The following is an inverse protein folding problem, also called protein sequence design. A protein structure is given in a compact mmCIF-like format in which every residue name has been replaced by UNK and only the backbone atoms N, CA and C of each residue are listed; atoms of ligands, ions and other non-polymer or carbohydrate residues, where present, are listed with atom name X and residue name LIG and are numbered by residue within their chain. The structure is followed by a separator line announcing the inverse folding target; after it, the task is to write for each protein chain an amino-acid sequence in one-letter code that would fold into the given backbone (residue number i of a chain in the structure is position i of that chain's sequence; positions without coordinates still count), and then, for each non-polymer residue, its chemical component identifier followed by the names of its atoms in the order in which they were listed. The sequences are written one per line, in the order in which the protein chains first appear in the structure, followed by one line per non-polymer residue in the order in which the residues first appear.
data_IF_848016705360
#
_entry.id   IF_848016705360
#
_cell.length_a   1.000
_cell.length_b   1.000
_cell.length_c   1.000
_cell.angle_alpha   90.00
_cell.angle_beta   90.00
_cell.angle_gamma   90.00
#
_symmetry.space_group_name_H-M   'P 1'
#
loop_
_entity.id
_entity.type
_entity.pdbx_description
1 polymer ?
#
# COMPACT_ATOMS: atom_id res chain seq x y z
N UNK A 1 1.80 20.89 8.32
CA UNK A 1 2.44 20.46 7.56
C UNK A 1 4.06 19.94 7.34
N UNK A 2 4.91 19.53 7.01
CA UNK A 2 6.31 19.72 7.45
C UNK A 2 6.54 20.46 6.32
N UNK A 3 7.38 21.78 6.26
CA UNK A 3 8.46 22.19 5.32
C UNK A 3 9.81 22.18 5.20
N UNK A 4 10.79 21.68 4.42
CA UNK A 4 11.78 21.49 4.16
C UNK A 4 12.77 22.74 4.09
N UNK A 5 12.19 24.12 3.43
CA UNK A 5 12.72 25.22 3.14
C UNK A 5 12.78 26.02 4.14
N UNK A 6 14.03 26.40 4.24
CA UNK A 6 14.70 27.14 5.45
C UNK A 6 13.88 28.55 5.63
N UNK A 7 13.22 28.98 6.58
CA UNK A 7 12.53 30.39 6.24
C UNK A 7 11.20 30.40 6.22
N UNK A 8 10.74 29.03 5.52
CA UNK A 8 9.34 29.57 4.61
C UNK A 8 8.53 28.16 5.76
N UNK A 9 7.92 28.70 7.05
CA UNK A 9 7.17 28.02 7.47
C UNK A 9 5.54 27.80 7.36
N UNK A 10 5.47 28.35 6.36
CA UNK A 10 3.89 29.31 5.69
C UNK A 10 3.68 29.38 4.48
N UNK A 11 2.97 29.13 3.79
CA UNK A 11 2.86 27.74 3.24
C UNK A 11 3.80 26.98 3.19
N UNK A 12 4.00 25.47 3.80
CA UNK A 12 4.77 25.18 3.63
C UNK A 12 5.39 23.85 2.46
N UNK A 13 6.30 23.82 1.98
CA UNK A 13 6.62 23.29 0.97
C UNK A 13 7.77 22.44 1.13
N UNK A 14 6.80 21.04 1.22
CA UNK A 14 7.22 19.43 1.32
C UNK A 14 9.20 19.46 0.08
N UNK A 15 9.33 17.78 0.57
CA UNK A 15 10.57 17.44 -0.56
C UNK A 15 9.49 16.82 -1.85
N UNK A 16 10.28 16.25 -2.73
CA UNK A 16 9.89 15.94 -4.04
C UNK A 16 9.37 14.94 -3.66
N UNK A 17 9.38 13.71 -2.67
CA UNK A 17 9.29 12.48 -1.96
C UNK A 17 7.48 12.89 -1.60
N UNK A 18 7.62 14.02 -0.57
CA UNK A 18 6.39 14.35 -0.10
C UNK A 18 5.60 14.88 -0.88
N UNK A 19 6.01 15.48 -1.97
CA UNK A 19 5.28 16.03 -2.93
C UNK A 19 4.39 15.16 -3.82
N UNK A 20 5.10 14.55 -4.20
CA UNK A 20 4.46 12.94 -5.34
C UNK A 20 3.13 12.47 -4.44
N UNK A 21 3.66 12.15 -2.83
CA UNK A 21 2.83 11.80 -1.65
C UNK A 21 1.27 12.38 -1.42
N UNK A 22 1.01 13.74 -1.72
CA UNK A 22 0.52 14.71 -1.01
C UNK A 22 -0.19 15.03 -2.43
N UNK A 23 0.52 14.89 -3.91
CA UNK A 23 -0.70 14.73 -4.95
C UNK A 23 -1.25 13.71 -5.59
N UNK A 24 -0.75 12.14 -5.15
CA UNK A 24 -1.82 11.08 -4.86
C UNK A 24 -2.56 10.89 -3.60
N UNK A 25 -2.47 11.31 -2.68
CA UNK A 25 -3.56 11.94 -1.58
C UNK A 25 -5.43 12.93 -2.09
N UNK A 26 -4.03 13.69 -2.78
CA UNK A 26 -4.99 14.82 -3.45
C UNK A 26 -6.02 14.05 -4.09
N UNK A 27 -5.61 13.55 -5.42
CA UNK A 27 -6.92 12.25 -6.20
C UNK A 27 -7.27 11.57 -5.97
N UNK A 28 -6.96 10.93 -4.41
CA UNK A 28 -7.22 9.67 -3.89
C UNK A 28 -8.73 10.62 -3.01
N UNK A 29 -8.57 11.67 -2.16
CA UNK A 29 -9.47 12.51 -1.45
C UNK A 29 -10.83 13.10 -2.12
N UNK A 30 -10.69 13.45 -3.56
CA UNK A 30 -11.31 13.72 -4.68
C UNK A 30 -12.08 12.68 -5.25
N UNK A 31 -11.11 11.77 -5.97
CA UNK A 31 -11.90 10.38 -6.52
C UNK A 31 -12.79 9.84 -5.32
N UNK A 32 -13.09 9.75 -3.43
CA UNK A 32 -13.57 9.30 -2.75
C UNK A 32 -15.15 9.84 -3.09
N UNK A 33 -15.42 10.67 -3.59
CA UNK A 33 -16.49 11.24 -3.71
C UNK A 33 -17.28 11.58 -4.82
N UNK A 34 -16.83 10.66 -6.20
CA UNK A 34 -16.88 10.82 -7.23
C UNK A 34 -18.20 9.85 -7.43
N UNK A 35 -19.16 10.33 -8.35
CA UNK A 35 -20.60 8.94 -8.28
C UNK A 35 -20.80 7.70 -8.85
N UNK A 36 -20.96 6.93 -8.47
CA UNK A 36 -20.86 5.33 -8.84
C UNK A 36 -20.10 4.98 -10.00
N UNK A 37 -20.63 5.69 -11.04
CA UNK A 37 -20.65 5.62 -12.30
C UNK A 37 -19.24 5.86 -12.96
N UNK A 38 -18.73 7.29 -11.83
CA UNK A 38 -17.58 7.72 -12.63
C UNK A 38 -16.25 6.85 -12.26
N UNK A 39 -16.76 6.68 -10.88
CA UNK A 39 -15.75 5.65 -10.48
C UNK A 39 -16.04 3.98 -11.15
N UNK A 40 -16.71 3.75 -11.11
CA UNK A 40 -16.70 2.17 -12.25
C UNK A 40 -15.85 2.53 -13.52
N UNK A 41 -16.49 3.63 -14.30
CA UNK A 41 -15.43 4.03 -15.46
C UNK A 41 -13.70 4.04 -15.13
N UNK A 42 -13.42 4.49 -14.31
CA UNK A 42 -12.25 4.64 -13.73
C UNK A 42 -11.66 3.30 -13.72
N UNK A 43 -12.30 2.53 -12.68
CA UNK A 43 -12.01 1.42 -12.08
C UNK A 43 -11.87 0.32 -13.30
N UNK A 44 -12.51 0.33 -14.60
CA UNK A 44 -12.91 -0.79 -15.39
C UNK A 44 -11.36 -0.37 -16.45
N UNK A 45 -11.46 1.15 -16.50
CA UNK A 45 -10.23 1.71 -17.79
C UNK A 45 -8.98 1.04 -16.52
N UNK A 46 -8.83 0.80 -15.23
CA UNK A 46 -7.44 0.96 -14.85
C UNK A 46 -7.29 -0.72 -14.75
N UNK A 47 -8.23 -1.69 -14.66
CA UNK A 47 -8.42 -3.11 -14.94
C UNK A 47 -8.11 -3.36 -16.21
N UNK A 48 -8.59 -2.96 -17.41
CA UNK A 48 -8.11 -2.93 -18.82
C UNK A 48 -6.69 -3.22 -18.86
N UNK A 49 -5.73 -2.41 -18.32
CA UNK A 49 -4.89 -1.86 -18.72
C UNK A 49 -3.66 -2.99 -17.42
N UNK A 50 -3.98 -3.57 -16.30
CA UNK A 50 -3.83 -4.84 -16.01
C UNK A 50 -4.20 -6.36 -16.73
N UNK A 51 -5.00 -6.11 -16.60
CA UNK A 51 -5.70 -7.29 -18.03
C UNK A 51 -4.64 -7.63 -18.78
N UNK A 52 -4.71 -6.48 -19.69
CA UNK A 52 -3.41 -6.39 -20.69
C UNK A 52 -1.84 -6.90 -20.55
N UNK A 53 -1.48 -6.15 -19.60
CA UNK A 53 -0.14 -6.05 -19.17
C UNK A 53 -0.57 -8.19 -18.31
N UNK A 54 -1.10 -8.06 -17.15
CA UNK A 54 -1.03 -9.87 -17.06
C UNK A 54 -1.15 -10.91 -17.95
N UNK A 55 -2.04 -10.62 -18.98
CA UNK A 55 -2.07 -11.83 -20.19
C UNK A 55 -1.19 -11.65 -21.12
N UNK A 56 -0.16 -10.48 -20.94
CA UNK A 56 1.00 -10.64 -21.93
C UNK A 56 2.50 -10.51 -21.14
N UNK A 57 2.52 -10.64 -20.35
CA UNK A 57 3.57 -10.99 -19.28
C UNK A 57 3.74 -11.62 -17.86
N UNK A 58 2.70 -12.47 -17.63
CA UNK A 58 2.43 -13.82 -16.59
C UNK A 58 2.14 -14.91 -17.34
N UNK A 59 2.82 -15.44 -17.09
CA UNK A 59 2.15 -16.93 -17.30
C UNK A 59 0.73 -17.28 -16.83
N UNK A 60 1.03 -17.50 -16.01
CA UNK A 60 -0.11 -18.19 -15.40
C UNK A 60 -1.48 -17.35 -15.88
N UNK A 61 -1.69 -15.55 -16.31
CA UNK A 61 -2.83 -15.13 -16.73
C UNK A 61 -3.28 -15.33 -18.01
N UNK A 62 -1.87 -15.24 -19.10
CA UNK A 62 -1.39 -15.75 -20.10
C UNK A 62 -2.34 -17.09 -20.67
N UNK A 63 -2.37 -18.17 -19.66
CA UNK A 63 -3.48 -19.20 -20.04
C UNK A 63 -4.63 -18.74 -20.07
N UNK A 64 -4.70 -18.27 -18.23
CA UNK A 64 -6.47 -17.55 -18.14
C UNK A 64 -7.29 -17.35 -18.83
N UNK A 65 -6.38 -16.06 -18.87
CA UNK A 65 -7.12 -15.23 -20.08
C UNK A 65 -7.21 -15.52 -21.75
N UNK A 66 -6.84 -16.36 -21.63
CA UNK A 66 -6.82 -16.90 -23.49
C UNK A 66 -8.23 -16.99 -23.82
N UNK A 67 -8.28 -15.83 -25.03
CA UNK A 67 -9.21 -15.66 -25.72
C UNK A 67 -10.55 -14.90 -24.96
N UNK A 68 -9.86 -13.96 -24.02
CA UNK A 68 -10.91 -13.14 -23.56
C UNK A 68 -10.20 -11.87 -23.91
N UNK A 69 -11.18 -10.73 -24.58
CA UNK A 69 -10.86 -9.87 -25.03
C UNK A 69 -11.29 -9.00 -23.58
N UNK A 70 -9.75 -7.73 -23.71
CA UNK A 70 -9.43 -7.05 -22.35
C UNK A 70 -10.13 -5.89 -23.06
N UNK A 71 -10.18 -5.48 -23.70
CA UNK A 71 -10.39 -3.85 -24.22
C UNK A 71 -11.79 -4.10 -24.05
N UNK A 72 -13.28 -5.13 -24.59
CA UNK A 72 -14.30 -5.26 -24.24
C UNK A 72 -14.72 -5.65 -22.94
N UNK A 73 -13.87 -5.67 -22.01
CA UNK A 73 -14.00 -6.17 -20.56
C UNK A 73 -14.76 -5.25 -19.76
N UNK A 74 -16.20 -6.06 -19.22
CA UNK A 74 -17.46 -5.51 -18.86
C UNK A 74 -17.75 -5.85 -17.27
N UNK A 75 -18.20 -5.93 -16.49
CA UNK A 75 -19.10 -6.05 -15.23
C UNK A 75 -19.71 -7.71 -15.30
N UNK A 76 -19.65 -7.85 -16.21
CA UNK A 76 -20.50 -9.77 -16.79
C UNK A 76 -19.36 -10.60 -16.75
N UNK A 77 -18.43 -9.76 -17.57
CA UNK A 77 -16.94 -10.52 -17.96
C UNK A 77 -16.13 -10.49 -16.63
N UNK A 78 -16.07 -9.54 -15.89
CA UNK A 78 -15.39 -9.15 -14.30
C UNK A 78 -15.72 -9.73 -13.44
N UNK A 79 -17.50 -10.65 -13.30
CA UNK A 79 -18.03 -11.03 -12.23
C UNK A 79 -17.17 -12.50 -12.62
N UNK A 80 -17.25 -13.28 -14.21
CA UNK A 80 -16.93 -14.50 -14.70
C UNK A 80 -15.33 -14.94 -14.02
N UNK A 81 -14.85 -13.98 -14.06
CA UNK A 81 -13.47 -14.04 -13.69
C UNK A 81 -12.99 -15.83 -13.04
N UNK A 82 -12.09 -16.55 -13.30
CA UNK A 82 -12.11 -17.89 -12.58
C UNK A 82 -11.44 -17.19 -10.92
N UNK A 83 -11.69 -17.47 -10.06
CA UNK A 83 -11.22 -17.57 -9.04
C UNK A 83 -9.67 -17.57 -8.22
N UNK A 84 -8.64 -17.10 -8.12
CA UNK A 84 -7.15 -17.44 -7.91
C UNK A 84 -6.96 -17.72 -6.42
N UNK A 85 -7.00 -19.38 -6.10
CA UNK A 85 -6.81 -19.59 -4.96
C UNK A 85 -5.70 -19.43 -4.13
N UNK A 86 -5.84 -19.96 -2.73
CA UNK A 86 -4.53 -19.59 -1.89
C UNK A 86 -3.59 -20.83 -2.24
N UNK A 87 -4.11 -22.08 -2.39
CA UNK A 87 -3.10 -22.98 -3.03
C UNK A 87 -2.30 -22.88 -4.12
N UNK A 88 -3.63 -22.40 -5.14
CA UNK A 88 -2.66 -21.72 -6.37
C UNK A 88 -1.43 -21.03 -6.45
N UNK A 89 -1.80 -19.57 -5.25
CA UNK A 89 -0.49 -18.90 -5.01
C UNK A 89 0.52 -19.15 -4.30
N UNK A 90 0.54 -20.48 -3.41
CA UNK A 90 1.53 -21.47 -2.55
C UNK A 90 2.15 -22.12 -4.02
N UNK A 91 1.65 -23.04 -4.38
CA UNK A 91 2.22 -23.99 -5.59
C UNK A 91 2.48 -22.91 -6.90
N UNK A 92 2.02 -21.85 -7.52
CA UNK A 92 2.38 -21.28 -8.64
C UNK A 92 3.04 -20.22 -8.41
N UNK A 93 3.98 -19.70 -7.59
CA UNK A 93 4.49 -18.26 -7.49
C UNK A 93 4.92 -18.25 -8.48
N UNK A 94 6.09 -19.21 -9.42
CA UNK A 94 7.09 -18.90 -10.14
C UNK A 94 6.38 -18.54 -11.91
N UNK A 95 4.92 -19.23 -11.55
CA UNK A 95 4.01 -19.12 -12.75
C UNK A 95 3.08 -17.33 -12.80
N UNK A 96 2.99 -16.90 -11.73
CA UNK A 96 2.51 -15.87 -10.85
C UNK A 96 3.68 -14.42 -11.26
N UNK A 97 4.68 -14.86 -11.28
CA UNK A 97 5.45 -13.76 -11.56
C UNK A 97 5.63 -12.98 -13.31
N UNK A 98 5.55 -11.88 -13.13
CA UNK A 98 5.81 -11.17 -14.10
C UNK A 98 7.42 -11.25 -15.09
N UNK A 99 7.20 -11.45 -16.06
CA UNK A 99 8.18 -11.55 -17.23
C UNK A 99 9.00 -10.72 -17.25
N UNK A 100 8.13 -9.08 -17.48
CA UNK A 100 8.37 -8.17 -18.02
C UNK A 100 7.89 -6.79 -16.74
N UNK A 101 8.47 -6.71 -15.93
CA UNK A 101 7.78 -5.67 -14.68
C UNK A 101 8.00 -4.53 -15.87
N UNK A 102 7.01 -3.44 -15.76
CA UNK A 102 6.98 -2.04 -16.15
C UNK A 102 8.15 -1.08 -16.12
N UNK A 103 8.48 -0.34 -16.74
CA UNK A 103 9.56 0.99 -17.35
C UNK A 103 8.79 1.69 -15.99
N UNK A 104 9.48 2.27 -14.88
CA UNK A 104 9.43 3.13 -13.86
C UNK A 104 8.57 2.51 -12.58
N UNK A 105 8.18 1.25 -12.32
CA UNK A 105 8.07 0.71 -11.46
C UNK A 105 9.04 0.64 -9.85
N UNK A 106 10.03 0.78 -10.34
CA UNK A 106 11.68 0.67 -9.71
C UNK A 106 12.09 -0.61 -8.85
N UNK A 107 12.35 -0.27 -8.12
CA UNK A 107 13.10 -2.14 -7.40
C UNK A 107 11.55 -2.92 -7.15
N UNK A 108 12.05 -4.05 -7.52
CA UNK A 108 11.23 -5.38 -7.53
C UNK A 108 11.82 -6.09 -6.14
N UNK A 109 10.90 -6.27 -5.16
CA UNK A 109 11.72 -7.20 -3.88
C UNK A 109 10.47 -8.39 -3.68
N UNK A 110 11.36 -9.39 -3.44
CA UNK A 110 10.22 -10.10 -2.81
C UNK A 110 9.84 -10.14 -0.96
N UNK A 111 8.94 -10.70 -1.19
CA UNK A 111 7.98 -11.27 0.39
C UNK A 111 7.46 -12.03 1.17
N UNK A 112 6.92 -12.38 1.53
CA UNK A 112 6.28 -13.53 2.16
C UNK A 112 5.21 -12.66 3.07
N UNK A 113 3.93 -13.79 3.58
CA UNK A 113 2.80 -13.32 4.54
C UNK A 113 3.35 -14.08 5.62
N UNK A 114 3.32 -13.22 6.96
CA UNK A 114 3.42 -14.79 8.21
C UNK A 114 3.18 -15.62 8.20
N UNK A 115 1.68 -16.52 7.40
CA UNK A 115 1.37 -17.64 7.58
C UNK A 115 1.01 -17.88 8.73
N UNK A 116 -0.19 -17.37 9.43
CA UNK A 116 -1.04 -18.27 10.36
C UNK A 116 -0.81 -19.50 10.64
N UNK A 117 -1.11 -20.53 9.53
CA UNK A 117 -1.14 -21.76 9.60
C UNK A 117 0.10 -22.88 8.96
N UNK A 118 1.31 -22.02 8.92
CA UNK A 118 2.43 -22.27 8.15
C UNK A 118 2.81 -22.57 7.25
N UNK A 119 2.00 -22.22 6.21
CA UNK A 119 2.25 -22.07 4.88
C UNK A 119 2.37 -20.68 4.66
N UNK A 120 3.39 -19.34 4.22
CA UNK A 120 3.23 -18.48 3.72
C UNK A 120 3.05 -18.17 2.40
N UNK A 121 2.52 -17.34 1.79
CA UNK A 121 2.34 -16.87 0.25
C UNK A 121 3.55 -15.92 -0.03
N UNK A 122 4.23 -16.52 -0.82
CA UNK A 122 5.25 -15.43 -1.63
C UNK A 122 4.89 -14.96 -2.54
N UNK A 123 5.73 -13.23 -2.36
CA UNK A 123 5.02 -12.51 -3.32
C UNK A 123 5.95 -11.79 -4.02
N UNK A 124 5.63 -10.43 -5.12
CA UNK A 124 6.77 -9.58 -5.38
C UNK A 124 6.27 -8.53 -5.61
N UNK A 125 6.68 -7.28 -4.74
CA UNK A 125 6.42 -6.18 -4.62
C UNK A 125 7.18 -5.28 -5.34
N UNK A 126 6.85 -3.94 -6.26
CA UNK A 126 7.37 -2.79 -6.44
C UNK A 126 7.92 -1.60 -5.99
N UNK A 127 8.66 -0.89 -5.97
CA UNK A 127 8.56 0.66 -5.57
C UNK A 127 7.21 1.34 -5.52
N UNK A 128 6.53 1.19 -6.90
CA UNK A 128 5.45 1.64 -6.62
C UNK A 128 4.16 1.29 -5.97
N UNK A 129 4.55 -0.10 -5.22
CA UNK A 129 3.48 -1.13 -5.09
C UNK A 129 3.34 -0.28 -3.34
N UNK A 130 4.95 -0.11 -2.52
CA UNK A 130 5.26 0.92 -1.81
C UNK A 130 4.78 1.87 -1.65
N UNK A 131 4.76 2.73 -2.63
CA UNK A 131 4.34 4.21 -2.83
C UNK A 131 2.84 4.14 -2.45
N UNK A 132 2.07 3.29 -2.64
CA UNK A 132 0.50 3.73 -3.11
C UNK A 132 0.05 3.29 -1.51
N UNK A 133 1.18 1.73 -0.81
CA UNK A 133 0.90 1.49 0.64
C UNK A 133 1.21 2.53 1.54
N UNK A 134 2.24 3.64 1.36
CA UNK A 134 1.94 4.98 2.31
C UNK A 134 1.07 5.96 1.74
N UNK A 135 0.78 6.15 0.67
CA UNK A 135 -0.66 7.17 0.78
C UNK A 135 -1.61 6.78 1.36
N UNK A 136 -1.93 4.82 1.21
CA UNK A 136 -3.06 4.69 1.53
C UNK A 136 -2.79 4.38 3.55
N UNK A 137 -1.76 4.64 4.07
CA UNK A 137 -1.43 4.36 5.36
C UNK A 137 -1.83 6.03 5.95
N UNK A 138 -1.44 7.10 5.10
CA UNK A 138 -1.26 8.42 5.57
C UNK A 138 -3.14 8.95 5.22
N UNK A 139 -4.11 8.01 4.59
CA UNK A 139 -5.52 8.22 3.67
C UNK A 139 -6.17 7.63 5.07
N UNK A 140 -5.79 6.52 5.31
CA UNK A 140 -6.29 5.71 6.81
C UNK A 140 -6.14 6.95 8.04
N UNK A 141 -5.18 7.98 8.44
CA UNK A 141 -4.78 8.45 9.38
C UNK A 141 -5.45 9.86 9.13
N UNK A 142 -6.15 10.58 8.21
CA UNK A 142 -6.52 11.57 7.84
C UNK A 142 -8.14 11.10 7.78
N UNK A 143 -8.65 10.23 7.44
CA UNK A 143 -10.30 9.70 7.56
C UNK A 143 -10.69 9.28 9.20
N UNK A 144 -9.56 8.99 9.81
CA UNK A 144 -9.69 8.63 11.52
C UNK A 144 -9.64 9.90 11.82
N UNK A 145 -9.30 11.01 11.75
CA UNK A 145 -8.97 12.70 12.36
C UNK A 145 -8.34 12.05 13.50
N UNK A 146 -6.65 11.51 13.02
CA UNK A 146 -5.88 11.27 14.53
C UNK A 146 -5.19 12.65 14.79
N UNK A 147 -4.86 12.79 15.72
CA UNK A 147 -3.95 13.91 15.89
C UNK A 147 -2.64 13.79 15.96
N UNK A 148 -1.69 14.56 14.83
CA UNK A 148 -0.92 14.07 14.25
C UNK A 148 0.33 14.69 15.59
N UNK A 149 0.04 15.47 16.12
CA UNK A 149 0.76 16.39 17.52
C UNK A 149 0.99 15.63 18.49
N UNK A 150 -0.05 14.31 18.72
CA UNK A 150 0.10 13.44 20.00
C UNK A 150 1.09 12.27 19.72
N UNK A 151 1.09 11.49 20.84
CA UNK A 151 2.31 10.44 20.67
C UNK A 151 1.81 8.84 20.25
N UNK A 152 2.20 8.47 19.21
CA UNK A 152 2.41 7.19 18.46
C UNK A 152 2.89 6.12 19.35
N UNK A 153 1.93 5.29 20.14
CA UNK A 153 2.21 4.13 20.39
C UNK A 153 2.12 2.92 19.30
N UNK A 154 3.05 1.69 19.24
CA UNK A 154 2.89 0.97 17.88
C UNK A 154 3.41 -0.62 18.39
N UNK A 155 2.64 -1.21 18.68
CA UNK A 155 3.29 -2.67 18.86
C UNK A 155 3.31 -3.05 17.45
N UNK A 156 4.48 -3.74 17.33
CA UNK A 156 4.53 -4.36 16.16
C UNK A 156 5.22 -5.80 16.11
N UNK A 157 5.62 -6.90 15.33
CA UNK A 157 5.77 -8.06 15.07
C UNK A 157 7.59 -7.23 14.59
N UNK A 158 8.62 -7.87 14.24
CA UNK A 158 10.28 -7.44 14.17
C UNK A 158 10.54 -6.10 14.55
N UNK A 159 10.10 -5.31 15.52
CA UNK A 159 10.66 -4.17 16.27
C UNK A 159 10.96 -3.93 17.33
N UNK A 160 12.10 -3.27 17.82
CA UNK A 160 13.55 -2.96 18.91
C UNK A 160 12.03 -2.30 19.72
N UNK A 161 12.09 -2.59 21.07
CA UNK A 161 11.83 -1.52 21.50
C UNK A 161 12.66 -0.06 21.85
N UNK A 162 11.60 1.04 21.60
CA UNK A 162 12.51 2.03 21.64
C UNK A 162 11.27 3.79 21.48
N UNK A 163 11.73 4.99 21.90
CA UNK A 163 11.23 6.00 21.24
C UNK A 163 11.95 6.81 20.58
N UNK A 164 11.01 7.74 19.37
CA UNK A 164 11.24 8.57 18.07
C UNK A 164 11.25 9.57 18.10
N UNK A 165 11.68 10.38 17.38
CA UNK A 165 11.33 11.84 17.80
C UNK A 165 10.15 12.28 17.05
N UNK A 166 9.67 11.20 15.91
CA UNK A 166 8.46 11.66 15.24
C UNK A 166 7.79 10.28 14.98
N UNK A 167 6.50 10.42 14.13
CA UNK A 167 6.00 9.30 14.29
C UNK A 167 6.56 8.00 12.74
N UNK A 168 7.88 8.35 12.27
CA UNK A 168 8.37 8.20 10.65
C UNK A 168 7.71 7.94 10.27
N UNK A 169 8.33 7.81 8.63
CA UNK A 169 7.25 7.54 7.23
C UNK A 169 6.24 6.39 7.54
N UNK A 170 5.27 6.86 6.07
CA UNK A 170 4.92 8.07 5.49
C UNK A 170 4.39 9.34 6.49
N UNK A 171 3.97 9.27 7.30
CA UNK A 171 3.37 10.30 7.96
C UNK A 171 4.05 11.95 7.95
N UNK A 172 5.68 11.57 8.85
CA UNK A 172 6.42 12.71 8.92
C UNK A 172 7.23 13.32 7.72
N UNK A 173 6.37 12.55 6.72
CA UNK A 173 7.07 12.88 5.58
C UNK A 173 6.62 14.55 5.06
N UNK A 174 5.21 14.53 5.51
CA UNK A 174 4.21 15.24 5.39
C UNK A 174 3.32 16.47 6.47
N UNK A 175 3.81 15.98 7.71
CA UNK A 175 3.44 16.26 8.72
C UNK A 175 4.09 16.84 10.05
N UNK A 176 4.19 17.56 10.64
CA UNK A 176 5.14 17.69 12.00
C UNK A 176 4.03 16.86 12.73
N UNK A 177 4.78 15.71 13.70
CA UNK A 177 4.07 14.71 14.25
C UNK A 177 4.47 14.49 15.96
N UNK A 178 4.22 14.43 16.75
CA UNK A 178 4.78 14.13 17.95
C UNK A 178 5.71 12.84 18.21
N UNK A 179 5.60 12.21 19.57
CA UNK A 179 7.04 11.27 19.57
C UNK A 179 6.33 9.92 18.92
N UNK A 180 7.20 9.21 18.79
CA UNK A 180 6.65 7.46 18.62
C UNK A 180 7.13 7.21 19.22
N UNK A 181 7.00 5.50 19.69
CA UNK A 181 7.34 4.52 20.67
C UNK A 181 6.96 3.67 19.80
N UNK A 182 7.80 2.55 20.05
CA UNK A 182 7.49 0.98 19.66
C UNK A 182 7.73 0.41 20.72
N UNK A 183 7.32 -1.42 20.34
CA UNK A 183 7.26 -1.91 21.05
C UNK A 183 7.17 -3.71 20.76
N UNK A 184 8.01 -4.42 20.63
CA UNK A 184 7.36 -6.01 20.17
C UNK A 184 6.47 -6.54 20.39
N UNK A 185 5.65 -7.08 19.52
CA UNK A 185 4.60 -7.59 19.80
C UNK A 185 4.58 -9.53 20.60
N UNK A 186 6.00 -9.84 21.04
CA UNK A 186 6.33 -10.69 21.55
C UNK A 186 6.73 -10.86 23.20
N UNK A 187 6.53 -9.25 23.52
CA UNK A 187 6.34 -8.85 24.40
C UNK A 187 5.56 -9.15 25.63
N UNK A 188 5.79 -9.56 26.90
CA UNK A 188 4.56 -10.68 27.65
C UNK A 188 3.17 -8.91 27.84
N UNK A 189 2.42 -9.75 27.60
CA UNK A 189 1.06 -8.98 27.55
C UNK A 189 0.81 -8.06 28.99
N UNK A 190 1.59 -9.04 29.75
CA UNK A 190 1.40 -7.42 31.10
C UNK A 190 2.22 -6.11 30.95
N UNK A 191 2.99 -6.52 30.59
CA UNK A 191 4.52 -5.40 30.38
C UNK A 191 3.96 -4.51 28.74
N UNK A 192 3.44 -5.11 28.16
CA UNK A 192 2.80 -4.48 26.75
C UNK A 192 2.00 -3.17 27.48
N UNK A 193 0.73 -3.67 28.54
CA UNK A 193 -0.15 -3.15 29.34
C UNK A 193 0.36 -1.84 30.12
N UNK A 194 1.49 -2.50 30.52
CA UNK A 194 2.52 -1.50 31.42
C UNK A 194 2.97 -0.56 30.75
N UNK A 195 3.65 -0.99 29.57
CA UNK A 195 3.92 0.10 29.02
C UNK A 195 3.08 1.03 27.98
N UNK A 196 1.63 0.57 28.02
CA UNK A 196 0.88 1.75 27.46
C UNK A 196 0.36 2.49 28.22
N UNK A 197 0.32 2.44 29.48
CA UNK A 197 -0.26 2.89 31.14
C UNK A 197 1.09 4.11 30.70
N UNK A 198 1.63 4.21 30.49
CA UNK A 198 3.02 5.30 31.15
C UNK A 198 2.86 6.43 30.23
#
# INVERSE_FOLDING_TARGET
MRSVVSGIGWPAIGSDAAAHLQGLLFQMERSQWLPEESLRERQFGQLKLLLRHACSTVPHYAEMLRGIDTDGFDRDSFSALPLLTRKTLQSGFESLQSTAVPSGHGAVVQSQSSGSTGMPVRFLQTAVTQFFWNALTVREHLWQQRDFSGKLAAIRIKMKEGSWPDWGLPVAALFRTGPGATLNVRTDVERQLAWLVR
#
